data_IF_289732876428
#
_entry.id   IF_289732876428
#
_cell.length_a   1.000
_cell.length_b   1.000
_cell.length_c   1.000
_cell.angle_alpha   90.00
_cell.angle_beta   90.00
_cell.angle_gamma   90.00
#
_symmetry.space_group_name_H-M   'P 1'
#
loop_
_entity.id
_entity.type
_entity.pdbx_description
1 polymer ?
#
# COMPACT_ATOMS: atom_id res chain seq x y z
N UNK A 1 -15.02 7.74 -0.24
CA UNK A 1 -15.43 6.40 -0.93
C UNK A 1 -15.96 5.37 0.12
N UNK A 2 -16.68 4.43 0.22
CA UNK A 2 -16.93 3.27 0.81
C UNK A 2 -15.80 2.36 0.63
N UNK A 3 -14.86 1.94 1.15
CA UNK A 3 -13.89 0.85 1.33
C UNK A 3 -14.33 -0.15 1.27
N UNK A 4 -13.90 -1.46 1.03
CA UNK A 4 -14.41 -2.52 1.20
C UNK A 4 -14.15 -2.90 3.01
N UNK A 5 -15.20 -3.46 2.99
CA UNK A 5 -15.58 -3.85 4.58
C UNK A 5 -14.22 -4.64 5.35
N UNK A 6 -13.93 -4.02 6.47
CA UNK A 6 -12.80 -4.87 7.36
C UNK A 6 -13.04 -5.65 7.58
N UNK A 7 -14.13 -6.82 7.92
CA UNK A 7 -14.62 -7.61 8.00
C UNK A 7 -14.38 -9.23 7.34
N UNK A 8 -15.14 -7.99 5.85
CA UNK A 8 -14.50 -9.32 4.45
C UNK A 8 -13.44 -9.46 4.09
N UNK A 9 -12.40 -8.25 4.36
CA UNK A 9 -10.95 -8.36 3.85
C UNK A 9 -10.18 -7.16 4.46
N UNK A 10 -9.19 -7.08 4.98
CA UNK A 10 -7.92 -5.76 5.45
C UNK A 10 -6.64 -7.13 5.21
N UNK A 11 -5.81 -6.15 5.40
CA UNK A 11 -4.06 -6.25 4.54
C UNK A 11 -3.69 -6.74 5.99
N UNK A 12 -2.82 -7.52 6.10
CA UNK A 12 -1.89 -7.88 7.71
C UNK A 12 -0.60 -7.93 6.89
N UNK A 13 0.29 -7.25 7.57
CA UNK A 13 1.63 -7.39 7.39
C UNK A 13 2.61 -8.82 7.42
N UNK A 14 1.71 -9.32 8.77
CA UNK A 14 2.48 -10.60 9.85
C UNK A 14 4.13 -10.53 9.84
N UNK A 15 3.87 -9.25 10.24
CA UNK A 15 5.49 -9.11 11.07
C UNK A 15 6.23 -10.18 11.93
N UNK A 16 7.21 -11.00 11.80
CA UNK A 16 7.95 -11.92 12.58
C UNK A 16 7.77 -11.42 14.10
N UNK A 17 7.60 -12.30 14.83
CA UNK A 17 7.49 -11.85 16.30
C UNK A 17 9.33 -11.27 16.88
N UNK A 18 10.30 -12.11 16.74
CA UNK A 18 11.55 -11.40 16.25
C UNK A 18 11.96 -10.55 16.01
N UNK A 19 11.33 -10.08 15.04
CA UNK A 19 11.88 -8.74 14.13
C UNK A 19 11.81 -7.49 14.66
N UNK A 20 12.98 -7.09 14.91
CA UNK A 20 13.40 -5.64 15.69
C UNK A 20 12.93 -4.49 15.07
N UNK A 21 12.20 -3.73 15.55
CA UNK A 21 11.87 -2.77 14.60
C UNK A 21 13.22 -1.86 14.11
N UNK A 22 12.46 -1.05 12.80
CA UNK A 22 13.76 -0.24 12.25
C UNK A 22 12.87 1.03 12.41
N UNK A 23 13.82 1.99 13.00
CA UNK A 23 13.75 3.74 12.68
C UNK A 23 14.74 3.80 11.45
N UNK A 24 14.52 4.47 10.47
CA UNK A 24 15.07 4.66 9.24
C UNK A 24 15.70 6.51 9.27
N UNK A 25 16.58 6.67 9.55
CA UNK A 25 17.19 8.16 9.69
C UNK A 25 16.65 8.80 8.59
N UNK A 26 16.21 10.24 8.84
CA UNK A 26 15.46 10.76 8.10
C UNK A 26 16.26 11.24 6.75
N UNK A 27 15.86 11.12 5.75
CA UNK A 27 16.71 11.50 4.28
C UNK A 27 16.35 13.31 3.81
N UNK A 28 17.52 14.01 3.96
CA UNK A 28 17.59 15.54 3.03
C UNK A 28 16.58 15.74 1.86
N UNK A 29 15.48 16.33 2.08
CA UNK A 29 14.68 16.35 0.20
C UNK A 29 14.60 18.31 0.19
N UNK A 30 15.20 17.94 -1.13
CA UNK A 30 15.01 19.76 -1.74
C UNK A 30 13.79 20.16 -1.83
N UNK A 31 13.68 21.42 -1.88
CA UNK A 31 12.23 22.28 -1.67
C UNK A 31 11.03 21.86 -2.70
N UNK A 32 11.50 21.56 -4.27
CA UNK A 32 10.81 21.16 -4.86
C UNK A 32 9.83 19.75 -4.24
N UNK A 33 10.80 18.41 -3.97
CA UNK A 33 10.63 17.27 -3.68
C UNK A 33 9.51 17.33 -1.92
N UNK A 34 9.86 18.43 -1.11
CA UNK A 34 9.27 19.02 0.06
C UNK A 34 7.98 19.25 -0.34
N UNK A 35 7.45 20.45 -1.20
CA UNK A 35 6.53 20.99 -2.02
C UNK A 35 5.51 19.88 -2.21
N UNK A 36 6.12 18.85 -2.88
CA UNK A 36 5.46 17.78 -3.73
C UNK A 36 4.80 17.02 -2.24
N UNK A 37 5.47 16.56 -1.71
CA UNK A 37 5.28 15.23 -0.32
C UNK A 37 4.15 16.23 0.19
N UNK A 38 4.05 17.71 0.68
CA UNK A 38 3.68 17.99 1.66
C UNK A 38 1.80 18.04 0.67
N UNK A 39 1.74 18.82 -0.64
CA UNK A 39 0.76 18.43 -1.03
C UNK A 39 -0.03 16.77 -1.15
N UNK A 40 0.73 16.19 -1.39
CA UNK A 40 0.02 14.62 -1.59
C UNK A 40 -0.21 14.07 0.04
N UNK A 41 0.61 14.63 1.20
CA UNK A 41 0.26 14.55 2.65
C UNK A 41 -1.04 14.53 2.90
N UNK A 42 -1.32 16.23 2.14
CA UNK A 42 -2.48 17.38 2.39
C UNK A 42 -3.62 15.79 1.76
N UNK A 43 -3.68 15.60 0.48
CA UNK A 43 -4.72 14.62 -0.02
C UNK A 43 -4.98 13.64 0.71
N UNK A 44 -3.94 12.68 1.16
CA UNK A 44 -4.32 11.59 1.99
C UNK A 44 -4.58 12.00 3.46
N UNK A 45 -4.47 12.98 3.92
CA UNK A 45 -5.58 13.35 5.65
C UNK A 45 -6.67 13.67 5.18
N UNK A 46 -7.26 14.51 3.55
CA UNK A 46 -8.41 14.43 3.31
C UNK A 46 -9.12 13.35 3.16
N UNK A 47 -8.76 12.68 2.58
CA UNK A 47 -9.26 11.32 2.13
C UNK A 47 -9.21 10.39 3.57
N UNK A 48 -8.74 10.94 4.65
CA UNK A 48 -8.63 10.23 6.03
C UNK A 48 -7.77 8.49 5.40
N UNK A 49 -6.33 8.21 4.38
CA UNK A 49 -6.41 7.05 4.06
C UNK A 49 -5.10 6.96 5.26
N UNK A 50 -4.50 8.69 5.86
CA UNK A 50 -3.56 8.23 7.14
C UNK A 50 -3.88 9.05 7.88
N UNK A 51 -3.21 8.76 9.07
CA UNK A 51 -3.70 9.33 10.32
C UNK A 51 -2.39 9.88 10.81
N UNK A 52 -2.13 10.53 12.10
CA UNK A 52 -0.89 11.27 12.29
C UNK A 52 -0.95 10.58 13.79
N UNK A 53 0.44 9.56 13.72
CA UNK A 53 0.97 9.24 15.08
C UNK A 53 2.12 9.94 15.54
N UNK A 54 1.80 9.39 17.28
CA UNK A 54 3.05 9.34 18.35
C UNK A 54 4.05 8.79 18.83
N UNK A 55 5.07 8.48 19.09
CA UNK A 55 5.54 7.33 19.35
C UNK A 55 5.41 6.26 18.87
N UNK A 56 6.07 6.14 17.26
CA UNK A 56 6.09 4.96 16.22
C UNK A 56 7.71 4.11 16.67
N UNK A 57 7.42 2.87 16.81
CA UNK A 57 8.76 1.90 16.37
C UNK A 57 9.86 1.57 15.17
N UNK A 58 8.44 2.08 14.18
CA UNK A 58 8.53 1.72 12.99
C UNK A 58 8.73 2.47 11.74
N UNK A 59 9.81 2.92 11.24
CA UNK A 59 9.36 4.90 10.18
C UNK A 59 10.44 4.28 8.85
N UNK A 60 9.49 4.66 8.18
CA UNK A 60 10.11 4.58 6.87
C UNK A 60 10.29 5.95 6.48
N UNK A 61 11.28 5.79 5.35
CA UNK A 61 11.72 7.21 4.59
C UNK A 61 10.49 6.98 3.38
N UNK A 62 10.01 8.34 2.83
CA UNK A 62 9.50 8.98 1.92
C UNK A 62 10.54 9.26 0.90
N UNK A 63 10.17 8.96 -0.27
CA UNK A 63 10.69 9.24 -1.76
C UNK A 63 9.82 9.24 -2.72
N UNK A 64 10.23 10.32 -3.62
CA UNK A 64 9.83 11.20 -4.08
C UNK A 64 10.32 10.25 -5.70
N UNK A 65 9.70 10.29 -6.53
CA UNK A 65 10.05 9.79 -8.09
C UNK A 65 8.82 10.37 -9.41
N UNK A 66 9.74 10.75 -10.03
CA UNK A 66 9.03 11.64 -11.56
C UNK A 66 8.30 10.44 -12.01
N UNK A 67 7.27 11.07 -12.77
CA UNK A 67 7.32 10.13 -13.67
C UNK A 67 7.12 10.56 -15.30
N UNK A 68 6.41 9.63 -16.32
CA UNK A 68 7.25 10.43 -17.62
C UNK A 68 5.99 11.84 -17.54
N UNK A 69 5.02 12.19 -17.42
CA UNK A 69 4.21 13.34 -17.50
C UNK A 69 4.70 14.60 -16.05
N UNK A 70 5.81 14.34 -15.96
CA UNK A 70 7.06 15.18 -15.05
C UNK A 70 6.08 15.20 -13.70
N UNK A 71 5.29 14.53 -13.13
CA UNK A 71 4.59 15.07 -12.33
C UNK A 71 5.32 14.05 -11.02
N UNK A 72 5.27 14.69 -9.93
CA UNK A 72 5.89 13.85 -8.40
C UNK A 72 5.19 12.72 -7.95
N UNK A 73 5.53 11.40 -7.87
CA UNK A 73 4.81 10.27 -7.02
C UNK A 73 5.61 10.32 -5.44
N UNK A 74 4.96 10.25 -4.71
CA UNK A 74 4.99 9.60 -3.21
C UNK A 74 5.19 8.51 -3.07
N UNK A 75 6.48 7.99 -2.87
CA UNK A 75 6.85 6.23 -2.44
C UNK A 75 7.23 6.04 -0.91
N UNK A 76 6.72 5.29 -0.34
CA UNK A 76 7.17 5.20 0.84
C UNK A 76 7.94 3.56 0.62
N UNK A 77 9.35 3.88 1.44
CA UNK A 77 10.70 2.94 0.99
C UNK A 77 10.02 2.15 2.63
N UNK A 78 9.06 0.80 2.34
CA UNK A 78 9.45 -0.33 3.34
C UNK A 78 10.25 -1.23 3.26
N UNK A 79 11.82 -1.18 2.72
CA UNK A 79 12.18 -2.30 2.61
C UNK A 79 12.75 -3.08 3.55
N UNK A 80 13.21 -2.15 4.83
CA UNK A 80 12.96 -2.88 6.17
C UNK A 80 11.65 -3.69 6.64
N UNK A 81 10.73 -3.04 6.62
CA UNK A 81 9.07 -3.83 7.14
C UNK A 81 9.32 -4.58 6.21
N UNK A 82 9.31 -4.98 4.81
CA UNK A 82 9.07 -6.11 4.30
C UNK A 82 9.79 -6.91 4.17
N UNK A 83 11.22 -6.87 4.85
CA UNK A 83 12.28 -8.14 5.20
C UNK A 83 12.04 -8.61 6.62
N UNK A 84 10.98 -7.52 7.44
CA UNK A 84 10.55 -8.46 8.31
C UNK A 84 9.00 -9.21 8.14
N UNK A 85 8.28 -9.13 7.06
CA UNK A 85 7.31 -9.61 7.06
C UNK A 85 7.44 -11.15 5.90
N UNK A 86 7.14 -12.32 6.79
CA UNK A 86 7.02 -13.34 5.59
C UNK A 86 6.29 -13.09 4.01
N UNK A 87 6.65 -13.67 2.91
CA UNK A 87 6.07 -13.62 1.90
C UNK A 87 4.71 -14.17 1.85
N UNK A 88 3.59 -14.18 1.42
CA UNK A 88 2.48 -14.93 1.76
C UNK A 88 2.58 -15.65 -0.13
N UNK A 89 2.59 -16.58 -0.11
CA UNK A 89 2.60 -17.77 -1.22
C UNK A 89 0.98 -18.00 -1.51
N UNK A 90 0.21 -17.17 -1.68
CA UNK A 90 -1.04 -16.83 -2.32
C UNK A 90 -0.82 -17.44 -3.99
N UNK A 91 -1.63 -18.03 -4.16
CA UNK A 91 -1.59 -18.59 -5.44
C UNK A 91 -2.37 -17.37 -6.26
N UNK A 92 -1.46 -17.12 -7.68
CA UNK A 92 -1.88 -15.63 -8.49
C UNK A 92 -2.37 -17.00 -9.90
N UNK A 93 -3.01 -16.64 -10.25
CA UNK A 93 -3.84 -17.10 -11.72
C UNK A 93 -2.54 -17.37 -12.91
N UNK A 94 -2.82 -18.99 -13.31
CA UNK A 94 -1.35 -18.69 -14.41
C UNK A 94 -2.34 -17.86 -15.83
N UNK A 95 -1.26 -17.04 -16.43
CA UNK A 95 -1.35 -15.76 -17.43
C UNK A 95 -2.07 -16.86 -18.58
N UNK A 96 -1.63 -17.75 -19.35
CA UNK A 96 -1.92 -18.53 -20.16
C UNK A 96 -3.30 -19.26 -19.73
N UNK A 97 -3.54 -19.77 -18.41
CA UNK A 97 -4.90 -20.28 -18.45
C UNK A 97 -6.05 -19.28 -18.13
N UNK A 98 -5.51 -17.60 -18.06
CA UNK A 98 -6.39 -16.48 -18.10
C UNK A 98 -6.89 -16.53 -19.55
N UNK A 99 -5.92 -16.48 -20.49
CA UNK A 99 -5.59 -16.25 -21.85
C UNK A 99 -7.00 -17.30 -22.39
N UNK A 100 -6.33 -18.45 -21.82
CA UNK A 100 -7.12 -19.33 -22.79
C UNK A 100 -8.53 -19.52 -22.52
N UNK A 101 -8.86 -19.36 -21.22
CA UNK A 101 -10.30 -19.07 -21.02
C UNK A 101 -10.84 -17.68 -21.02
N UNK A 102 -10.62 -16.90 -21.86
CA UNK A 102 -11.42 -15.72 -22.56
C UNK A 102 -10.90 -15.95 -24.07
N UNK A 103 -10.52 -17.26 -24.69
CA UNK A 103 -10.20 -17.37 -26.10
C UNK A 103 -11.21 -18.14 -26.31
N UNK A 104 -12.17 -17.26 -27.83
CA UNK A 104 -13.50 -18.01 -28.29
C UNK A 104 -14.39 -16.90 -27.88
N UNK A 105 -14.52 -15.89 -27.07
CA UNK A 105 -15.64 -14.89 -26.51
C UNK A 105 -15.04 -13.95 -27.66
N UNK A 106 -16.05 -13.29 -28.41
CA UNK A 106 -15.98 -12.51 -29.38
C UNK A 106 -16.06 -10.86 -28.61
N UNK A 107 -16.81 -10.47 -27.62
CA UNK A 107 -16.92 -9.51 -26.79
C UNK A 107 -15.99 -9.36 -25.66
N UNK A 108 -14.87 -8.27 -25.19
CA UNK A 108 -14.40 -8.54 -24.09
C UNK A 108 -14.73 -7.14 -23.11
N UNK A 109 -14.88 -7.32 -21.92
CA UNK A 109 -15.06 -5.82 -21.11
C UNK A 109 -13.44 -5.49 -19.91
N UNK A 110 -12.79 -4.47 -20.03
CA UNK A 110 -11.96 -4.21 -18.82
C UNK A 110 -12.35 -3.17 -18.32
N UNK A 111 -12.17 -3.67 -16.55
CA UNK A 111 -12.58 -2.92 -15.31
C UNK A 111 -10.94 -2.35 -14.95
N UNK A 112 -11.08 -1.26 -14.94
CA UNK A 112 -10.34 -0.40 -13.87
C UNK A 112 -10.77 -0.24 -12.66
N UNK A 113 -10.24 -0.86 -11.04
CA UNK A 113 -10.67 -0.59 -10.35
C UNK A 113 -9.95 0.74 -9.59
N UNK A 114 -10.08 1.97 -9.98
CA UNK A 114 -9.43 2.71 -9.21
C UNK A 114 -8.98 2.81 -7.99
N UNK A 115 -7.92 3.26 -7.45
CA UNK A 115 -7.39 3.47 -6.57
C UNK A 115 -7.46 1.98 -5.66
N UNK A 116 -7.97 0.73 -6.05
CA UNK A 116 -8.17 -0.26 -6.06
C UNK A 116 -7.25 -0.57 -3.92
N UNK A 117 -6.55 -0.49 -4.43
CA UNK A 117 -5.27 -0.54 -3.15
C UNK A 117 -6.44 -0.06 -1.86
N UNK A 118 -6.11 1.41 -2.26
CA UNK A 118 -6.11 2.04 -0.85
C UNK A 118 -8.04 2.37 -0.80
N UNK A 119 -8.73 0.90 -1.19
CA UNK A 119 -10.19 0.05 -0.56
C UNK A 119 -9.73 -0.71 0.48
N UNK A 120 -8.35 -1.31 0.30
CA UNK A 120 -8.20 -2.36 1.31
C UNK A 120 -8.40 -1.69 2.83
N UNK A 121 -8.86 -1.93 3.66
CA UNK A 121 -8.05 -1.64 5.01
C UNK A 121 -7.01 -2.16 5.55
N UNK A 122 -6.25 -1.00 6.08
CA UNK A 122 -4.67 -1.96 7.24
C UNK A 122 -5.58 -2.72 8.37
N UNK A 123 -5.29 -4.04 8.72
CA UNK A 123 -5.44 -4.55 9.93
C UNK A 123 -4.82 -3.27 11.37
N UNK A 124 -5.66 -3.33 12.07
CA UNK A 124 -5.14 -1.74 13.13
C UNK A 124 -4.69 -2.47 13.92
N UNK A 125 -3.92 -3.67 14.25
CA UNK A 125 -2.72 -3.85 14.47
C UNK A 125 -1.51 -3.71 13.91
N UNK A 126 -1.30 -2.83 12.72
CA UNK A 126 -0.66 -3.24 11.88
C UNK A 126 -0.51 -1.58 11.31
N UNK A 127 -1.40 -0.85 11.03
CA UNK A 127 -1.22 0.27 10.71
C UNK A 127 -0.18 1.01 11.13
N UNK A 128 0.37 1.20 12.69
CA UNK A 128 1.16 1.81 13.05
C UNK A 128 2.68 1.30 12.60
N UNK A 129 2.70 -0.14 12.25
CA UNK A 129 4.02 -0.57 11.34
C UNK A 129 4.12 0.15 10.07
N UNK A 130 2.73 1.16 9.34
CA UNK A 130 3.29 1.24 8.18
C UNK A 130 3.72 2.91 8.43
N UNK A 131 4.22 3.35 9.48
CA UNK A 131 4.80 4.69 9.92
C UNK A 131 5.81 5.19 8.93
N UNK A 132 5.50 6.71 8.41
CA UNK A 132 6.41 7.06 7.40
C UNK A 132 6.60 8.32 8.13
N UNK A 133 8.28 8.79 8.01
CA UNK A 133 8.45 10.29 8.16
C UNK A 133 8.46 11.60 7.09
N UNK A 134 8.05 12.48 7.59
CA UNK A 134 7.96 13.57 7.00
C UNK A 134 8.69 14.88 7.42
N UNK A 135 8.69 16.11 6.88
CA UNK A 135 9.39 17.02 7.70
C UNK A 135 8.45 17.72 8.69
N UNK A 136 6.86 17.68 9.35
CA UNK A 136 6.20 18.12 9.75
C UNK A 136 6.07 17.30 11.26
N UNK A 137 5.41 15.76 10.76
CA UNK A 137 5.03 14.34 11.52
C UNK A 137 5.38 13.22 10.43
N UNK A 138 5.32 12.44 11.84
CA UNK A 138 5.19 10.89 11.64
C UNK A 138 3.59 10.95 10.92
N UNK A 139 3.50 9.80 10.30
CA UNK A 139 2.20 9.14 9.52
C UNK A 139 1.85 8.09 9.30
N UNK A 140 0.90 6.98 9.64
CA UNK A 140 0.53 5.97 9.38
C UNK A 140 -0.34 5.53 8.30
N UNK A 141 -0.38 4.60 7.64
CA UNK A 141 -1.46 4.60 6.54
C UNK A 141 -2.68 3.72 7.62
N UNK A 142 -4.06 3.58 7.19
CA UNK A 142 -5.27 3.14 7.68
C UNK A 142 -5.70 2.04 6.47
N UNK A 143 -4.78 2.34 5.01
CA UNK A 143 -5.56 1.63 3.97
C UNK A 143 -4.21 1.14 3.31
N UNK A 144 -4.43 0.26 2.63
CA UNK A 144 -3.07 -0.63 2.44
C UNK A 144 -2.29 0.25 1.30
N UNK A 145 -1.27 0.85 1.73
CA UNK A 145 -0.06 1.35 0.86
C UNK A 145 0.20 0.73 -0.24
N UNK A 146 0.96 1.18 -0.92
CA UNK A 146 1.86 0.91 -2.29
C UNK A 146 3.47 0.32 -1.54
N UNK A 147 3.95 -0.36 -2.08
CA UNK A 147 5.46 -0.86 -1.31
C UNK A 147 5.36 -1.56 -0.26
N UNK A 148 4.21 -2.57 0.37
CA UNK A 148 4.36 -3.50 0.95
C UNK A 148 4.35 -5.18 0.59
N UNK A 149 5.18 -5.78 0.94
CA UNK A 149 5.50 -7.25 0.25
C UNK A 149 4.41 -8.20 -0.31
N UNK A 150 3.15 -7.78 0.58
CA UNK A 150 1.96 -8.73 0.19
C UNK A 150 0.62 -8.41 -0.31
N UNK A 151 0.91 -7.06 -0.76
CA UNK A 151 0.09 -6.64 -1.36
C UNK A 151 -1.00 -6.93 -2.55
N UNK A 152 -0.06 -7.42 -3.67
CA UNK A 152 -0.64 -8.30 -4.71
C UNK A 152 -1.23 -9.54 -4.50
N UNK A 153 -0.60 -10.38 -3.24
CA UNK A 153 -1.54 -11.82 -2.84
C UNK A 153 -2.96 -11.29 -1.89
N UNK A 154 -3.09 -10.28 -1.02
CA UNK A 154 -3.91 -9.63 -0.43
C UNK A 154 -5.31 -9.20 -1.54
N UNK A 155 -4.76 -8.39 -2.71
CA UNK A 155 -5.14 -7.79 -3.55
C UNK A 155 -6.15 -9.19 -4.50
N UNK A 156 -5.29 -10.19 -5.18
CA UNK A 156 -5.73 -11.42 -5.94
C UNK A 156 -7.08 -12.15 -4.88
N UNK A 157 -6.83 -12.16 -3.92
CA UNK A 157 -7.25 -12.91 -2.53
C UNK A 157 -9.08 -12.35 -2.53
N UNK A 158 -8.77 -11.11 -2.86
CA UNK A 158 -10.11 -10.11 -2.65
C UNK A 158 -10.85 -10.26 -4.05
N UNK A 159 -10.14 -10.20 -5.50
CA UNK A 159 -10.43 -10.36 -6.12
C UNK A 159 -10.82 -11.58 -6.18
N UNK A 160 -10.60 -13.07 -5.65
CA UNK A 160 -10.94 -14.51 -6.16
C UNK A 160 -12.31 -14.61 -4.77
N UNK A 161 -12.43 -13.82 -3.98
CA UNK A 161 -13.92 -13.57 -2.34
C UNK A 161 -14.69 -13.31 -3.29
N UNK A 162 -14.39 -11.61 -4.28
CA UNK A 162 -15.43 -10.71 -4.78
C UNK A 162 -15.84 -11.96 -5.87
N UNK A 163 -15.39 -12.39 -6.75
CA UNK A 163 -15.90 -13.23 -7.59
C UNK A 163 -16.25 -14.87 -8.00
N UNK A 164 -16.03 -14.79 -6.56
CA UNK A 164 -16.33 -16.25 -6.53
C UNK A 164 -18.14 -16.48 -6.14
N UNK A 165 -18.65 -16.85 -7.30
CA UNK A 165 -20.02 -17.24 -7.91
C UNK A 165 -20.24 -18.60 -7.83
#
# INVERSE_FOLDING_TARGET
MPGIDPKFLCHRLAVCQDARPVAQKKRKMGDEKRKAANTEIKKLLQAKFIREVTYTTWLANVVLVKKANEKWRMCTDYTDLNKACPKEAYPLPCIDRLVDGASGHSIFSFLDTYSGYNQIRMHLADEEKTTFITDNANFCYRVMPFGLKNVGATYQRLMDKVFQG
#
